data_IF_027502787021
#
_entry.id   IF_027502787021
#
_cell.length_a   1.000
_cell.length_b   1.000
_cell.length_c   1.000
_cell.angle_alpha   90.00
_cell.angle_beta   90.00
_cell.angle_gamma   90.00
#
_symmetry.space_group_name_H-M   'P 1'
#
loop_
_entity.id
_entity.type
_entity.pdbx_description
1 polymer ?
#
# COMPACT_ATOMS: atom_id res chain seq x y z
N UNK A 1 -45.45 26.01 -27.45
CA UNK A 1 -44.97 24.90 -28.21
C UNK A 1 -43.94 24.58 -26.81
N UNK A 2 -44.28 23.24 -26.21
CA UNK A 2 -43.02 22.94 -24.91
C UNK A 2 -41.77 22.86 -25.26
N UNK A 3 -41.17 23.11 -24.32
CA UNK A 3 -39.55 23.47 -24.84
C UNK A 3 -39.12 21.95 -23.93
N UNK A 4 -38.00 20.97 -25.20
CA UNK A 4 -37.23 20.83 -24.45
C UNK A 4 -37.16 19.21 -23.75
N UNK A 5 -36.62 18.01 -24.24
CA UNK A 5 -36.26 17.02 -23.74
C UNK A 5 -34.95 17.17 -23.01
N UNK A 6 -35.22 16.80 -21.52
CA UNK A 6 -34.52 16.67 -20.44
C UNK A 6 -34.02 15.16 -20.36
N UNK A 7 -32.49 15.21 -21.45
CA UNK A 7 -32.13 14.11 -21.54
C UNK A 7 -31.01 14.78 -20.11
N UNK A 8 -30.91 14.37 -19.25
CA UNK A 8 -29.92 14.26 -18.16
C UNK A 8 -29.40 13.05 -18.41
N UNK A 9 -27.86 13.36 -18.65
CA UNK A 9 -27.05 12.31 -18.55
C UNK A 9 -26.97 11.93 -17.31
N UNK A 10 -26.93 10.39 -16.93
CA UNK A 10 -26.34 10.14 -15.63
C UNK A 10 -25.06 9.89 -15.71
N UNK A 11 -24.70 10.82 -15.72
CA UNK A 11 -23.21 11.04 -15.33
C UNK A 11 -22.85 10.05 -14.07
N UNK A 12 -22.78 8.95 -14.98
CA UNK A 12 -22.14 7.42 -14.36
C UNK A 12 -20.85 8.12 -13.50
N UNK A 13 -21.16 8.63 -12.65
CA UNK A 13 -20.13 8.50 -11.35
C UNK A 13 -19.72 7.04 -10.81
N UNK A 14 -18.86 6.37 -11.95
CA UNK A 14 -18.45 5.16 -11.13
C UNK A 14 -17.34 5.97 -10.92
N UNK A 15 -17.61 6.10 -9.31
CA UNK A 15 -16.29 6.09 -7.74
C UNK A 15 -16.07 5.00 -7.90
N UNK A 16 -14.66 4.80 -8.55
CA UNK A 16 -13.86 3.41 -8.01
C UNK A 16 -13.57 3.72 -6.45
N UNK A 17 -14.29 3.61 -5.99
CA UNK A 17 -14.52 3.26 -4.68
C UNK A 17 -13.36 2.38 -4.01
N UNK A 18 -12.59 1.97 -4.23
CA UNK A 18 -11.68 0.40 -4.10
C UNK A 18 -10.08 1.30 -3.10
N UNK A 19 -9.74 0.56 -2.39
CA UNK A 19 -8.31 1.29 -1.71
C UNK A 19 -7.26 1.56 -2.56
N UNK A 20 -6.76 3.03 -2.41
CA UNK A 20 -5.71 3.24 -2.49
C UNK A 20 -4.66 3.32 -2.30
N UNK A 21 -4.26 2.24 -2.97
CA UNK A 21 -2.54 1.59 -2.90
C UNK A 21 -1.58 2.85 -2.48
N UNK A 22 -1.39 3.72 -2.83
CA UNK A 22 -0.50 5.69 -2.81
C UNK A 22 -1.04 5.70 -1.00
N UNK A 23 -2.50 5.85 -0.55
CA UNK A 23 -2.49 6.37 0.48
C UNK A 23 -2.13 5.13 1.46
N UNK A 24 -2.34 3.66 1.22
CA UNK A 24 -2.26 2.63 2.15
C UNK A 24 -0.49 2.51 2.36
N UNK A 25 0.12 2.88 1.24
CA UNK A 25 1.94 2.50 1.30
C UNK A 25 2.13 4.15 1.85
N UNK A 26 1.39 5.01 2.01
CA UNK A 26 2.03 6.04 2.58
C UNK A 26 2.10 5.66 4.35
N UNK A 27 0.74 4.93 4.31
CA UNK A 27 0.49 4.86 6.15
C UNK A 27 1.45 3.58 6.62
N UNK A 28 1.84 2.73 5.78
CA UNK A 28 2.69 1.69 6.24
C UNK A 28 3.80 2.53 6.48
N UNK A 29 4.36 3.28 5.76
CA UNK A 29 5.48 4.24 5.35
C UNK A 29 5.64 5.13 6.69
N UNK A 30 4.39 5.34 7.30
CA UNK A 30 4.47 6.43 8.44
C UNK A 30 4.58 5.56 9.69
N UNK A 31 3.82 4.27 9.70
CA UNK A 31 4.05 3.87 11.24
C UNK A 31 5.36 2.44 10.90
N UNK A 32 6.23 2.06 9.73
CA UNK A 32 7.10 1.38 10.08
C UNK A 32 8.11 2.06 10.12
N UNK A 33 8.93 3.19 10.45
CA UNK A 33 9.24 4.20 10.25
C UNK A 33 10.24 3.30 11.12
N UNK A 34 9.72 3.46 12.72
CA UNK A 34 11.02 2.73 13.63
C UNK A 34 10.80 1.22 13.17
N UNK A 35 10.54 0.23 12.96
CA UNK A 35 10.62 -1.41 12.88
C UNK A 35 11.56 -1.73 11.38
N UNK A 36 11.40 -0.71 10.42
CA UNK A 36 12.63 -0.42 9.57
C UNK A 36 14.19 -0.47 9.95
N UNK A 37 14.06 0.66 11.14
CA UNK A 37 15.46 0.57 11.73
C UNK A 37 15.89 -0.48 12.40
N UNK A 38 14.51 -0.98 13.48
CA UNK A 38 15.02 -2.02 14.34
C UNK A 38 15.32 -3.19 13.40
N UNK A 39 15.05 -3.67 12.52
CA UNK A 39 15.01 -4.68 11.32
C UNK A 39 16.49 -4.67 11.03
N UNK A 40 17.37 -3.94 11.12
CA UNK A 40 19.02 -3.76 10.52
C UNK A 40 19.21 -4.00 11.58
N UNK A 41 18.87 -3.71 13.03
CA UNK A 41 19.56 -3.85 14.14
C UNK A 41 19.40 -5.06 14.66
N UNK A 42 18.56 -6.09 14.16
CA UNK A 42 17.92 -7.48 14.75
C UNK A 42 19.13 -8.20 13.76
N UNK A 43 19.08 -8.00 12.51
CA UNK A 43 19.74 -8.55 11.13
C UNK A 43 21.35 -8.29 11.30
N UNK A 44 21.43 -7.63 11.82
CA UNK A 44 22.94 -7.36 13.03
C UNK A 44 23.58 -7.49 14.09
N UNK A 45 22.60 -8.33 15.15
CA UNK A 45 22.66 -8.96 16.13
C UNK A 45 22.56 -7.95 17.20
N UNK A 46 22.36 -6.83 17.01
CA UNK A 46 22.76 -5.67 18.02
C UNK A 46 20.72 -5.45 18.93
N UNK A 47 20.01 -6.09 18.53
CA UNK A 47 18.62 -5.98 18.65
C UNK A 47 18.18 -7.74 19.08
N UNK A 48 17.58 -7.25 20.43
CA UNK A 48 16.81 -9.16 20.78
C UNK A 48 15.47 -9.27 19.98
N UNK A 49 15.30 -10.55 19.24
CA UNK A 49 13.82 -10.87 18.80
C UNK A 49 12.82 -10.57 19.21
N UNK A 50 12.66 -10.26 21.17
CA UNK A 50 11.65 -10.21 21.42
C UNK A 50 11.54 -8.77 21.12
N UNK A 51 12.25 -7.45 21.62
CA UNK A 51 11.88 -6.32 21.05
C UNK A 51 11.64 -5.99 19.90
N UNK A 52 12.11 -6.59 18.38
CA UNK A 52 11.12 -6.45 17.08
C UNK A 52 9.99 -7.04 17.10
N UNK A 53 9.76 -7.93 17.87
CA UNK A 53 8.49 -8.12 18.01
C UNK A 53 7.22 -7.58 18.40
N UNK A 54 7.93 -6.67 19.75
CA UNK A 54 7.00 -6.02 20.04
C UNK A 54 6.80 -4.49 18.85
N UNK A 55 8.21 -4.35 18.13
CA UNK A 55 7.81 -3.35 17.16
C UNK A 55 6.71 -3.46 16.32
N UNK A 56 6.73 -5.07 15.44
CA UNK A 56 5.71 -5.42 14.73
C UNK A 56 4.27 -5.13 15.17
N UNK A 57 4.33 -5.53 16.38
CA UNK A 57 2.85 -5.43 16.80
C UNK A 57 2.54 -3.67 16.99
N UNK A 58 3.80 -2.73 17.49
CA UNK A 58 3.26 -1.09 17.76
C UNK A 58 2.83 -1.08 16.24
N UNK A 59 3.57 -1.61 14.86
CA UNK A 59 3.01 -1.38 13.48
C UNK A 59 1.64 -1.75 13.40
N UNK A 60 1.59 -2.50 13.67
CA UNK A 60 0.12 -3.27 13.38
C UNK A 60 -0.70 -2.62 14.40
N UNK A 61 -0.44 -2.00 15.08
CA UNK A 61 -1.88 -1.26 15.96
C UNK A 61 -2.18 0.18 15.01
N UNK A 62 -0.70 0.77 14.46
CA UNK A 62 -0.41 1.94 13.97
C UNK A 62 -1.54 1.95 12.44
N UNK A 63 -1.39 0.86 12.29
CA UNK A 63 -1.95 0.54 10.92
C UNK A 63 -2.95 -0.11 10.76
N UNK A 64 -3.63 -0.52 12.48
CA UNK A 64 -5.13 -0.41 12.48
C UNK A 64 -5.74 -2.06 11.85
N UNK A 65 -7.18 -2.02 12.14
CA UNK A 65 -7.85 -3.33 11.71
C UNK A 65 -8.08 -3.34 9.78
N UNK A 66 -7.51 -2.31 9.29
CA UNK A 66 -7.98 -1.83 8.08
C UNK A 66 -7.71 -2.58 6.85
N UNK A 67 -7.62 -3.72 6.47
CA UNK A 67 -6.83 -4.55 5.32
C UNK A 67 -7.69 -4.16 4.08
N UNK A 68 -6.48 -3.04 3.16
CA UNK A 68 -7.73 -2.62 1.98
C UNK A 68 -7.96 -3.98 0.76
N UNK A 69 -6.98 -5.39 1.20
CA UNK A 69 -7.64 -6.30 0.46
C UNK A 69 -9.08 -6.87 0.75
N UNK A 70 -9.82 -6.48 1.93
CA UNK A 70 -11.01 -7.30 2.09
C UNK A 70 -12.04 -6.44 1.19
N UNK A 71 -11.76 -5.10 0.94
CA UNK A 71 -12.32 -4.50 0.03
C UNK A 71 -12.11 -5.07 -1.60
N UNK A 72 -11.73 -5.79 -2.18
CA UNK A 72 -11.53 -5.92 -3.18
C UNK A 72 -12.01 -7.51 -3.59
N UNK A 73 -12.74 -7.69 -4.83
CA UNK A 73 -14.08 -8.71 -4.82
C UNK A 73 -13.04 -10.00 -5.75
N UNK A 74 -12.11 -9.72 -5.78
CA UNK A 74 -11.24 -10.43 -7.18
C UNK A 74 -10.41 -10.65 -6.81
N UNK A 75 -9.52 -11.59 -7.25
CA UNK A 75 -7.59 -11.86 -6.92
C UNK A 75 -6.88 -11.15 -7.92
N UNK A 76 -7.52 -10.71 -9.43
CA UNK A 76 -6.86 -9.69 -10.25
C UNK A 76 -7.07 -8.36 -9.71
N UNK A 77 -7.85 -7.84 -8.57
CA UNK A 77 -7.95 -6.92 -8.15
C UNK A 77 -6.93 -6.43 -7.01
N UNK A 78 -6.97 -7.67 -6.10
CA UNK A 78 -5.95 -8.00 -5.32
C UNK A 78 -4.54 -7.97 -5.68
N UNK A 79 -4.25 -8.26 -6.86
CA UNK A 79 -3.11 -8.61 -7.31
C UNK A 79 -2.40 -6.95 -8.05
N UNK A 80 -3.01 -6.92 -8.84
CA UNK A 80 -3.07 -5.61 -8.93
C UNK A 80 -2.38 -4.37 -7.78
N UNK A 81 -4.06 -4.30 -6.47
CA UNK A 81 -3.52 -3.21 -5.63
C UNK A 81 -2.04 -3.75 -4.66
N UNK A 82 -1.76 -5.09 -4.81
CA UNK A 82 -0.37 -5.31 -4.44
C UNK A 82 0.82 -4.68 -5.29
N UNK A 83 0.88 -5.40 -6.36
CA UNK A 83 2.09 -4.81 -7.51
C UNK A 83 1.50 -3.15 -7.18
N UNK A 84 0.82 -1.93 -7.19
CA UNK A 84 0.47 -0.84 -6.88
C UNK A 84 0.85 -0.72 -5.93
N UNK A 85 0.69 -1.10 -4.37
CA UNK A 85 1.16 -0.89 -3.18
C UNK A 85 2.70 -0.65 -3.27
N UNK A 86 3.16 -1.90 -3.68
CA UNK A 86 5.08 -2.57 -3.96
C UNK A 86 5.43 -1.03 -4.60
N UNK A 87 4.84 -0.62 -5.41
CA UNK A 87 5.57 0.36 -6.45
C UNK A 87 5.59 2.01 -5.74
N UNK A 88 4.20 2.18 -4.59
CA UNK A 88 4.14 3.55 -4.25
C UNK A 88 4.99 3.21 -3.04
N UNK A 89 5.39 2.07 -2.15
CA UNK A 89 6.51 2.28 -1.20
C UNK A 89 7.54 2.56 -1.81
N UNK A 90 7.41 1.84 -2.66
CA UNK A 90 9.23 2.27 -2.99
C UNK A 90 9.72 3.53 -3.71
N UNK A 91 8.81 4.12 -4.31
CA UNK A 91 8.50 6.03 -4.53
C UNK A 91 8.32 6.49 -2.92
N UNK A 92 7.92 6.44 -2.11
CA UNK A 92 7.21 7.02 -0.78
C UNK A 92 8.09 7.04 0.40
N UNK A 93 8.81 5.77 0.58
CA UNK A 93 9.49 5.03 1.50
C UNK A 93 10.77 4.20 1.31
N UNK A 94 11.93 4.51 0.19
CA UNK A 94 12.73 3.56 -0.52
C UNK A 94 13.50 2.92 0.45
N UNK A 95 14.07 3.08 1.91
CA UNK A 95 14.97 2.73 2.96
C UNK A 95 13.71 1.77 3.33
N UNK A 96 12.52 2.13 3.87
CA UNK A 96 11.63 0.41 4.46
C UNK A 96 11.20 -0.09 3.24
N UNK A 97 11.30 -0.25 2.12
CA UNK A 97 11.30 -1.07 0.80
C UNK A 97 11.95 -2.07 1.01
N UNK A 98 13.49 -1.21 0.64
CA UNK A 98 14.66 -1.95 1.05
C UNK A 98 15.40 -2.60 2.21
N UNK A 99 14.62 -2.23 3.37
CA UNK A 99 14.77 -2.99 4.30
C UNK A 99 14.00 -4.27 4.69
N UNK A 100 12.85 -4.19 3.91
CA UNK A 100 12.02 -5.24 4.22
C UNK A 100 12.25 -6.09 3.13
N UNK A 101 13.26 -5.69 1.87
CA UNK A 101 13.76 -6.65 1.11
C UNK A 101 12.37 -6.83 -0.01
N UNK A 102 11.55 -5.67 -0.24
CA UNK A 102 10.71 -5.78 -1.58
C UNK A 102 11.31 -5.30 -2.84
N UNK A 103 11.51 -6.40 -3.54
CA UNK A 103 12.18 -5.75 -4.82
C UNK A 103 10.67 -5.31 -5.59
N UNK A 104 11.26 -4.28 -6.43
CA UNK A 104 9.92 -3.99 -6.99
C UNK A 104 9.96 -5.22 -7.82
N UNK A 105 8.56 -5.26 -8.76
CA UNK A 105 8.80 -6.32 -9.75
C UNK A 105 9.14 -5.20 -10.95
N UNK A 106 10.56 -5.92 -11.70
CA UNK A 106 11.46 -5.33 -12.92
C UNK A 106 10.10 -4.39 -13.76
N UNK A 107 10.18 -3.16 -13.99
CA UNK A 107 9.43 -2.74 -14.97
C UNK A 107 9.74 -3.65 -16.05
N UNK A 108 8.66 -3.87 -16.54
CA UNK A 108 9.30 -4.59 -18.23
C UNK A 108 9.68 -3.03 -18.68
N UNK A 109 10.99 -3.20 -19.25
CA UNK A 109 11.41 -1.87 -20.13
C UNK A 109 10.32 -1.73 -21.39
N UNK A 110 9.92 -0.44 -21.64
CA UNK A 110 9.06 -0.07 -22.58
C UNK A 110 9.82 -0.42 -23.60
N UNK A 111 9.42 -1.15 -24.17
CA UNK A 111 9.96 -1.96 -25.86
C UNK A 111 9.83 -0.57 -26.85
N UNK A 112 10.63 0.18 -27.08
CA UNK A 112 10.91 1.41 -27.97
C UNK A 112 10.82 0.87 -29.36
#
# INVERSE_FOLDING_TARGET
>A
MRLALFFFPLLLMACSSGPSAAKYAKKFCDCSQTLAKAKIQVDNGRMEADFYAELEKEQEECMGQENPLSQLKTAADSLAFEQAFLLELAKQCPSTARNYGYTLPETPAATQ
#
